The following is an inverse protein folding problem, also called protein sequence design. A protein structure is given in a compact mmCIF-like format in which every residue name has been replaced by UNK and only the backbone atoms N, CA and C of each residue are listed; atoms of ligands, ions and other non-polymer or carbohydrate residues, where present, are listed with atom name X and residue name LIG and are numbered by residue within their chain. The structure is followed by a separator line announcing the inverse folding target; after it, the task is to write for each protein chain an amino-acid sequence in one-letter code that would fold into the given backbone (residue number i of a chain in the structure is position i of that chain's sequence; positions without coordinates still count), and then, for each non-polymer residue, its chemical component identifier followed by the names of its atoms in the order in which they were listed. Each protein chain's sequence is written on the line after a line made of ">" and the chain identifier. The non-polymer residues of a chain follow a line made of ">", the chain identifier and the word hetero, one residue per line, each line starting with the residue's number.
data_IF_082827690413
#
_entry.id   IF_082827690413
#
_cell.length_a   1.000
_cell.length_b   1.000
_cell.length_c   1.000
_cell.angle_alpha   90.00
_cell.angle_beta   90.00
_cell.angle_gamma   90.00
#
_symmetry.space_group_name_H-M   'P 1'
#
loop_
_entity.id
_entity.type
_entity.pdbx_description
1 polymer ?
#
# COMPACT_ATOMS: atom_id res chain seq x y z
N UNK A 1 -14.85 42.01 -10.50
CA UNK A 1 -13.84 41.05 -9.89
C UNK A 1 -14.77 39.80 -8.86
N UNK A 2 -14.40 38.99 -9.26
CA UNK A 2 -15.17 37.52 -9.46
C UNK A 2 -14.44 37.37 -7.41
N UNK A 3 -14.62 37.25 -6.43
CA UNK A 3 -14.74 37.01 -5.53
C UNK A 3 -14.34 35.56 -5.37
N UNK A 4 -13.46 34.95 -4.59
CA UNK A 4 -13.30 33.43 -4.99
C UNK A 4 -14.15 33.20 -3.44
N UNK A 5 -15.13 32.09 -3.17
CA UNK A 5 -15.95 31.70 -1.46
C UNK A 5 -14.95 31.42 -1.23
N UNK A 6 -14.86 31.67 0.13
CA UNK A 6 -14.61 31.63 1.69
C UNK A 6 -14.79 29.65 2.23
N UNK A 7 -13.75 29.05 1.77
CA UNK A 7 -13.59 27.63 2.35
C UNK A 7 -13.41 27.83 4.17
N UNK A 8 -14.25 27.29 4.87
CA UNK A 8 -13.91 27.23 6.50
C UNK A 8 -13.57 25.35 6.21
N UNK A 9 -12.58 24.86 7.00
CA UNK A 9 -12.20 23.65 7.35
C UNK A 9 -11.84 23.37 8.78
N UNK A 10 -12.82 22.74 9.04
CA UNK A 10 -13.14 22.45 10.69
C UNK A 10 -12.21 20.79 10.63
N UNK A 11 -11.13 21.27 12.11
CA UNK A 11 -10.17 20.27 11.78
C UNK A 11 -9.78 18.66 11.74
N UNK A 12 -8.86 18.61 11.80
CA UNK A 12 -8.25 17.29 11.40
C UNK A 12 -9.19 15.83 12.22
N UNK A 13 -10.25 15.83 11.46
CA UNK A 13 -11.21 14.21 12.27
C UNK A 13 -9.70 13.07 11.64
N UNK A 14 -9.37 12.06 12.77
CA UNK A 14 -8.09 11.28 12.48
C UNK A 14 -8.25 10.66 11.64
N UNK A 15 -7.15 10.52 10.79
CA UNK A 15 -6.84 9.64 9.79
C UNK A 15 -7.43 8.64 9.67
N UNK A 16 -8.48 8.20 8.99
CA UNK A 16 -8.88 7.22 9.47
C UNK A 16 -7.99 5.71 8.52
N UNK A 17 -7.94 4.33 9.63
CA UNK A 17 -7.11 2.91 9.37
C UNK A 17 -5.96 3.52 9.24
N UNK A 18 -5.10 4.46 10.13
CA UNK A 18 -3.86 4.32 10.49
C UNK A 18 -3.15 2.97 11.17
N UNK A 19 -4.09 2.38 11.50
CA UNK A 19 -3.78 0.97 11.61
C UNK A 19 -2.82 -0.04 10.49
N UNK A 20 -3.05 0.57 9.93
CA UNK A 20 -2.45 -0.30 8.04
C UNK A 20 -0.93 -0.04 8.62
N UNK A 21 -0.52 0.95 9.21
CA UNK A 21 1.14 1.21 9.51
C UNK A 21 2.00 0.33 10.05
N UNK A 22 0.75 -0.61 11.23
CA UNK A 22 1.45 -1.74 11.74
C UNK A 22 1.35 -3.11 11.67
N UNK A 23 1.19 -3.20 10.28
CA UNK A 23 1.21 -4.23 9.33
C UNK A 23 2.77 -4.15 7.96
N UNK A 24 3.03 -5.43 8.22
CA UNK A 24 4.00 -5.53 6.68
C UNK A 24 3.43 -5.95 5.81
N UNK A 25 2.36 -6.67 6.03
CA UNK A 25 1.37 -6.91 4.45
C UNK A 25 -0.08 -6.44 4.86
N UNK A 26 -0.99 -5.72 4.22
CA UNK A 26 -2.01 -5.17 3.93
C UNK A 26 -2.96 -5.74 3.05
N UNK A 27 -4.43 -5.92 3.34
CA UNK A 27 -4.95 -6.82 2.53
C UNK A 27 -6.50 -5.53 2.59
N UNK A 28 -6.40 -4.66 1.69
CA UNK A 28 -7.33 -3.12 1.25
C UNK A 28 -8.76 -3.81 0.50
N UNK A 29 -9.80 -3.62 1.18
CA UNK A 29 -11.14 -4.35 0.55
C UNK A 29 -12.01 -3.25 0.41
N UNK A 30 -12.50 -2.44 -0.62
CA UNK A 30 -13.19 -1.22 -1.07
C UNK A 30 -14.34 -1.66 -1.97
N UNK A 31 -15.61 -1.56 -1.48
CA UNK A 31 -16.96 -1.62 -2.23
C UNK A 31 -17.58 -0.83 -2.64
N UNK A 32 -17.65 -0.23 -3.59
CA UNK A 32 -18.45 1.11 -4.34
C UNK A 32 -17.35 2.20 -3.96
N UNK A 33 -18.35 3.46 -3.51
CA UNK A 33 -17.73 4.79 -2.56
C UNK A 33 -16.52 3.91 -1.15
N UNK A 34 -16.91 2.90 -0.91
CA UNK A 34 -15.45 2.79 0.39
C UNK A 34 -14.70 2.28 -0.50
N UNK A 35 -13.95 3.12 -1.60
CA UNK A 35 -12.49 2.33 -2.16
C UNK A 35 -12.34 4.09 -1.48
N UNK A 36 -12.57 4.96 -1.80
CA UNK A 36 -12.03 6.34 -1.31
C UNK A 36 -10.96 6.50 -0.31
N UNK A 37 -11.40 5.91 0.75
CA UNK A 37 -10.69 6.17 1.89
C UNK A 37 -9.22 5.14 1.31
N UNK A 38 -9.59 3.68 1.20
CA UNK A 38 -8.21 2.84 0.49
C UNK A 38 -7.40 3.49 -0.38
N UNK A 39 -8.01 4.32 -0.70
CA UNK A 39 -7.06 5.53 -1.80
C UNK A 39 -6.42 6.01 -1.47
N UNK A 40 -6.13 6.58 -0.23
CA UNK A 40 -5.58 7.37 0.62
C UNK A 40 -4.15 6.46 1.00
N UNK A 41 -4.84 5.14 1.57
CA UNK A 41 -4.29 4.30 2.03
C UNK A 41 -3.09 3.76 1.07
N UNK A 42 -3.42 3.59 0.08
CA UNK A 42 -2.54 3.12 -1.15
C UNK A 42 -1.73 3.98 -1.80
N UNK A 43 -1.78 5.47 -1.58
CA UNK A 43 -0.84 6.97 -1.95
C UNK A 43 -0.06 7.03 -0.71
N UNK A 44 -0.74 6.77 0.19
CA UNK A 44 0.93 7.07 1.22
C UNK A 44 1.35 5.92 1.71
N UNK A 45 1.12 4.65 1.59
CA UNK A 45 1.78 3.30 0.91
C UNK A 45 2.89 3.93 0.02
N UNK A 46 2.56 4.25 -1.16
CA UNK A 46 3.74 4.12 -2.09
C UNK A 46 4.62 5.53 -2.27
N UNK A 47 3.84 6.73 -1.20
CA UNK A 47 4.83 7.57 -1.34
C UNK A 47 6.10 7.74 0.21
N UNK A 48 5.78 6.59 1.53
CA UNK A 48 6.72 5.82 2.28
C UNK A 48 7.65 5.49 1.87
N UNK A 49 7.33 4.40 0.93
CA UNK A 49 8.25 3.98 0.23
C UNK A 49 9.47 4.67 -0.43
N UNK A 50 8.66 5.47 -1.73
CA UNK A 50 9.83 6.39 -2.08
C UNK A 50 10.77 6.88 -1.46
N UNK A 51 10.33 7.43 -0.39
CA UNK A 51 11.06 8.04 0.81
C UNK A 51 11.92 7.22 1.46
N UNK A 52 11.95 5.85 1.70
CA UNK A 52 12.59 5.30 2.42
C UNK A 52 13.87 4.95 1.34
N UNK A 53 13.37 4.64 -0.07
CA UNK A 53 14.27 4.17 -0.79
C UNK A 53 15.18 5.34 -1.03
N UNK A 54 14.80 6.95 -1.50
CA UNK A 54 15.76 8.11 -1.70
C UNK A 54 16.34 8.19 -0.22
N UNK A 55 16.32 7.55 1.29
CA UNK A 55 16.98 7.69 2.23
C UNK A 55 18.20 6.80 1.83
N UNK A 56 17.57 5.76 1.86
CA UNK A 56 18.69 4.24 1.42
C UNK A 56 19.36 5.22 0.46
N UNK A 57 19.57 4.98 -0.43
CA UNK A 57 20.24 5.44 -2.01
C UNK A 57 21.28 6.69 -0.82
N UNK A 58 20.63 7.56 -0.44
CA UNK A 58 21.27 8.90 0.09
C UNK A 58 22.71 8.35 1.01
N UNK A 59 22.56 7.17 1.91
CA UNK A 59 23.17 6.47 2.86
C UNK A 59 24.46 5.93 2.03
N UNK A 60 24.36 5.21 0.90
CA UNK A 60 25.16 4.42 -0.05
C UNK A 60 26.38 5.43 -0.75
N UNK A 61 25.62 6.59 -0.82
CA UNK A 61 26.39 7.54 -1.69
C UNK A 61 27.32 8.16 -1.09
N UNK A 62 27.33 8.17 0.83
CA UNK A 62 27.88 8.96 1.78
C UNK A 62 28.89 8.42 2.27
N UNK A 63 29.65 7.03 1.64
CA UNK A 63 30.33 6.30 2.29
C UNK A 63 31.71 6.17 1.03
N UNK A 64 32.03 6.93 0.29
CA UNK A 64 32.99 6.48 -0.55
C UNK A 64 34.31 8.10 -0.24
N UNK A 65 35.22 7.44 0.27
CA UNK A 65 36.36 8.14 0.10
C UNK A 65 36.68 8.73 1.93
N UNK A 66 37.37 8.19 2.68
CA UNK A 66 38.67 8.73 2.82
C UNK A 66 39.32 7.28 3.54
N UNK A 67 40.67 6.61 3.07
CA UNK A 67 41.46 5.90 2.94
C UNK A 67 42.88 6.48 3.09
N UNK A 68 43.56 6.77 4.40
CA UNK A 68 44.94 7.39 4.72
C UNK A 68 46.10 6.35 4.06
N UNK A 69 46.69 7.27 3.57
CA UNK A 69 47.92 5.84 2.95
C UNK A 69 48.76 5.96 4.42
N UNK A 70 49.03 4.94 4.43
CA UNK A 70 50.53 4.15 5.53
C UNK A 70 51.96 4.67 4.79
N UNK A 71 52.56 5.07 6.23
CA UNK A 71 54.10 5.18 5.96
C UNK A 71 54.36 6.49 7.17
N UNK A 72 55.58 6.79 7.98
CA UNK A 72 56.04 5.51 8.72
C UNK A 72 56.85 6.30 10.11
N UNK A 73 57.12 5.86 11.31
CA UNK A 73 58.32 5.69 11.90
C UNK A 73 57.95 6.89 13.38
N UNK A 74 57.98 6.41 14.88
CA UNK A 74 58.99 6.93 15.69
C UNK A 74 58.55 6.99 16.78
N UNK A 75 58.86 6.51 18.02
CA UNK A 75 59.18 6.29 19.56
C UNK A 75 58.17 7.42 20.38
N UNK A 76 57.60 7.13 21.41
CA UNK A 76 56.68 7.16 22.45
C UNK A 76 58.10 8.31 23.46
N UNK A 77 57.96 8.33 24.54
CA UNK A 77 56.76 9.09 25.43
C UNK A 77 56.53 10.43 26.08
N UNK A 78 55.49 10.57 26.72
CA UNK A 78 55.66 11.54 27.77
C UNK A 78 53.99 12.48 28.04
N UNK A 79 53.46 12.10 29.09
CA UNK A 79 52.89 12.94 30.46
C UNK A 79 51.26 13.79 30.41
N UNK A 80 50.74 13.56 31.28
CA UNK A 80 49.94 14.43 32.12
C UNK A 80 48.45 14.66 31.07
N UNK A 81 47.04 14.09 32.26
CA UNK A 81 46.32 15.10 33.02
C UNK A 81 44.90 15.28 32.41
N UNK A 82 43.77 14.36 32.15
CA UNK A 82 42.58 15.23 32.60
C UNK A 82 42.27 16.01 33.79
N UNK A 83 41.40 16.79 34.08
CA UNK A 83 40.14 16.46 33.43
C UNK A 83 39.01 17.44 33.32
N UNK A 84 38.15 17.98 32.63
CA UNK A 84 36.81 18.36 32.85
C UNK A 84 36.04 18.34 31.75
N UNK A 85 34.57 17.86 31.52
CA UNK A 85 33.97 18.00 30.49
C UNK A 85 32.73 18.79 30.00
N UNK A 86 32.43 19.48 29.10
CA UNK A 86 31.44 20.46 28.82
C UNK A 86 30.25 20.00 28.09
N UNK A 87 29.03 19.53 28.76
CA UNK A 87 28.06 19.06 28.40
C UNK A 87 27.16 20.00 27.77
N UNK A 88 27.51 19.38 26.54
CA UNK A 88 26.39 20.07 25.31
C UNK A 88 25.65 19.24 25.18
N UNK A 89 24.17 19.06 25.83
CA UNK A 89 23.21 18.66 25.47
C UNK A 89 22.64 18.81 24.10
N UNK A 90 23.05 17.60 22.90
CA UNK A 90 22.24 18.03 21.78
C UNK A 90 21.28 17.32 22.16
N UNK A 91 20.03 17.60 22.76
CA UNK A 91 18.60 16.74 21.94
C UNK A 91 18.99 16.89 20.52
N UNK A 92 19.13 15.28 20.27
CA UNK A 92 18.77 14.77 19.09
C UNK A 92 17.20 14.77 19.64
N UNK A 93 16.62 15.68 18.64
CA UNK A 93 14.91 15.34 18.65
C UNK A 93 14.86 13.96 17.82
N UNK A 94 14.84 12.96 18.40
CA UNK A 94 14.61 11.51 17.55
C UNK A 94 13.20 11.84 17.34
N UNK A 95 12.81 12.43 15.59
CA UNK A 95 11.66 12.66 15.32
C UNK A 95 11.42 10.96 15.30
N UNK A 96 9.52 11.19 16.16
CA UNK A 96 8.67 10.28 15.95
C UNK A 96 8.46 9.46 14.59
N UNK A 97 9.38 8.70 14.83
CA UNK A 97 9.74 7.46 13.37
C UNK A 97 8.32 6.76 13.41
N UNK A 98 7.31 7.39 13.33
CA UNK A 98 6.20 6.01 12.60
C UNK A 98 6.43 5.13 11.91
N UNK A 99 6.98 4.18 12.25
CA UNK A 99 7.36 2.51 12.19
C UNK A 99 6.47 2.29 11.30
N UNK A 100 6.71 2.81 9.67
CA UNK A 100 5.62 2.72 8.38
C UNK A 100 6.35 1.32 8.28
N UNK A 101 6.27 0.03 8.35
CA UNK A 101 6.04 -1.28 7.77
C UNK A 101 5.50 -1.67 6.77
N UNK A 102 4.58 -1.50 6.37
CA UNK A 102 3.93 -1.97 5.37
C UNK A 102 4.98 -1.92 3.98
N UNK A 103 5.16 -3.47 3.42
CA UNK A 103 6.20 -3.67 2.10
C UNK A 103 5.78 -4.15 1.39
N UNK A 104 3.60 -4.30 1.76
CA UNK A 104 3.17 -5.08 0.83
C UNK A 104 1.64 -4.79 0.76
N UNK A 105 1.17 -4.45 -0.11
CA UNK A 105 -0.65 -4.23 -0.33
C UNK A 105 -1.42 -4.74 -0.96
N UNK A 106 -2.42 -5.77 -0.93
CA UNK A 106 -3.43 -6.14 -1.88
C UNK A 106 -4.50 -5.59 -2.30
N UNK A 107 -4.80 -4.40 -2.66
CA UNK A 107 -6.29 -3.66 -3.18
C UNK A 107 -7.17 -4.26 -3.75
N UNK A 108 -8.11 -4.77 -3.54
CA UNK A 108 -9.23 -5.13 -3.89
C UNK A 108 -10.68 -3.98 -4.17
N UNK A 109 -10.46 -3.57 -5.08
CA UNK A 109 -11.68 -2.43 -5.19
C UNK A 109 -12.90 -2.78 -5.99
N UNK A 110 -14.25 -3.23 -5.24
CA UNK A 110 -15.47 -4.42 -5.88
C UNK A 110 -16.34 -3.03 -6.39
N UNK A 111 -16.59 -2.78 -7.40
CA UNK A 111 -18.07 -1.77 -7.94
C UNK A 111 -18.95 -2.81 -8.58
N UNK A 112 -20.06 -1.75 -8.51
CA UNK A 112 -21.25 -2.54 -9.38
C UNK A 112 -21.61 -1.29 -10.82
N UNK A 113 -20.62 0.09 -10.41
CA UNK A 113 -21.24 0.94 -11.50
C UNK A 113 -20.19 1.05 -12.55
N UNK A 114 -20.31 1.09 -13.77
CA UNK A 114 -19.03 1.05 -14.39
C UNK A 114 -18.32 2.76 -14.82
N UNK A 115 -19.34 3.64 -14.52
CA UNK A 115 -19.18 4.99 -14.07
C UNK A 115 -18.21 5.56 -13.27
N UNK A 116 -18.53 4.55 -12.37
CA UNK A 116 -17.38 4.87 -11.58
C UNK A 116 -15.95 4.49 -11.62
N UNK A 117 -15.53 3.89 -12.66
CA UNK A 117 -14.42 3.81 -13.04
C UNK A 117 -13.62 5.02 -13.34
N UNK A 118 -14.07 6.42 -14.56
CA UNK A 118 -13.97 6.99 -14.66
C UNK A 118 -13.41 8.37 -13.02
N UNK A 119 -14.08 8.28 -12.13
CA UNK A 119 -14.17 9.27 -10.51
C UNK A 119 -12.49 8.45 -10.75
N UNK A 120 -11.95 6.83 -10.14
CA UNK A 120 -10.93 6.23 -10.02
C UNK A 120 -9.40 6.15 -11.04
N UNK A 121 -9.74 6.55 -12.24
CA UNK A 121 -8.96 6.32 -13.28
C UNK A 121 -7.96 7.20 -13.25
N UNK A 122 -7.20 8.74 -13.00
CA UNK A 122 -6.54 9.18 -12.79
C UNK A 122 -5.67 8.96 -11.79
N UNK A 123 -6.19 8.06 -10.36
CA UNK A 123 -5.90 7.57 -9.28
C UNK A 123 -5.31 5.91 -9.59
N UNK A 124 -6.08 5.58 -10.15
CA UNK A 124 -5.09 4.05 -10.47
C UNK A 124 -3.94 4.11 -11.47
N UNK A 125 -4.21 5.21 -12.40
CA UNK A 125 -2.74 5.25 -13.88
C UNK A 125 -1.66 5.78 -12.46
N UNK A 126 -2.25 7.17 -11.72
CA UNK A 126 -1.09 7.33 -10.99
C UNK A 126 -0.43 6.62 -9.78
N UNK A 127 -0.91 5.84 -9.08
CA UNK A 127 -0.56 4.52 -8.42
C UNK A 127 0.38 3.33 -9.33
N UNK A 128 -0.14 2.59 -10.01
CA UNK A 128 -0.07 2.27 -11.59
C UNK A 128 1.82 3.11 -11.72
N UNK A 129 1.92 4.05 -11.83
CA UNK A 129 2.95 5.03 -12.57
C UNK A 129 4.00 5.06 -11.38
N UNK A 130 3.39 5.10 -10.59
CA UNK A 130 4.50 5.42 -9.21
C UNK A 130 4.63 4.07 -8.39
N UNK A 131 4.32 2.88 -8.55
CA UNK A 131 4.37 1.11 -7.85
C UNK A 131 5.56 0.96 -8.78
N UNK A 132 6.84 1.24 -8.94
CA UNK A 132 7.67 0.45 -9.59
C UNK A 132 8.14 -1.05 -9.12
N UNK A 133 8.00 -1.07 -8.18
CA UNK A 133 8.20 -1.84 -7.14
C UNK A 133 7.23 -3.43 -7.14
N UNK A 134 6.35 -3.00 -7.17
CA UNK A 134 4.86 -4.29 -7.54
C UNK A 134 4.23 -4.31 -6.08
N UNK A 135 4.92 -3.06 -5.64
CA UNK A 135 4.30 -3.36 -3.93
C UNK A 135 2.52 -3.18 -4.01
N UNK A 136 2.29 -2.49 -4.64
CA UNK A 136 0.67 -2.32 -4.72
C UNK A 136 -0.06 -3.40 -5.79
N UNK A 137 -0.56 -4.70 -5.22
CA UNK A 137 -1.33 -5.78 -6.31
C UNK A 137 -2.58 -4.90 -6.13
N UNK A 138 -3.13 -4.78 -7.33
CA UNK A 138 -4.47 -3.51 -7.62
C UNK A 138 -5.27 -4.72 -8.22
N UNK A 139 -6.19 -5.13 -7.77
CA UNK A 139 -7.98 -5.98 -8.37
C UNK A 139 -8.68 -4.88 -8.37
N UNK A 140 -9.41 -4.44 -9.86
CA UNK A 140 -10.59 -3.89 -9.85
C UNK A 140 -11.68 -4.48 -10.72
N UNK A 141 -12.57 -5.17 -9.87
CA UNK A 141 -13.89 -5.93 -9.94
C UNK A 141 -15.15 -5.33 -10.09
N UNK A 142 -15.32 -5.40 -11.27
CA UNK A 142 -16.74 -4.57 -11.82
C UNK A 142 -17.77 -5.85 -11.62
N UNK A 143 -18.90 -5.54 -11.10
CA UNK A 143 -19.82 -7.23 -10.52
C UNK A 143 -21.03 -6.72 -11.20
N UNK A 144 -21.30 -6.10 -11.93
CA UNK A 144 -22.88 -5.59 -12.85
C UNK A 144 -21.96 -6.65 -14.25
N UNK A 145 -21.15 -6.19 -14.57
CA UNK A 145 -20.87 -7.28 -15.98
C UNK A 145 -20.93 -9.04 -15.84
N UNK A 146 -22.38 -9.22 -15.63
CA UNK A 146 -23.04 -10.46 -16.03
C UNK A 146 -22.10 -11.73 -14.93
N UNK A 147 -23.01 -12.89 -15.10
CA UNK A 147 -22.54 -13.61 -13.66
C UNK A 147 -21.94 -14.78 -14.59
N UNK A 148 -21.05 -15.44 -13.84
CA UNK A 148 -19.56 -16.43 -14.24
C UNK A 148 -20.36 -17.57 -15.05
N UNK A 149 -19.85 -17.73 -16.44
CA UNK A 149 -20.68 -18.07 -17.55
C UNK A 149 -21.34 -17.82 -18.87
N UNK A 150 -21.74 -16.12 -19.00
CA UNK A 150 -22.27 -15.61 -19.99
C UNK A 150 -20.86 -15.65 -21.10
N UNK A 151 -21.38 -15.79 -22.49
CA UNK A 151 -20.87 -15.50 -23.70
C UNK A 151 -20.08 -14.34 -23.57
N UNK A 152 -21.19 -13.08 -22.96
CA UNK A 152 -20.45 -11.68 -23.37
C UNK A 152 -19.59 -11.65 -21.90
N UNK A 153 -18.88 -12.19 -21.07
CA UNK A 153 -17.89 -12.19 -20.38
C UNK A 153 -16.79 -12.76 -20.60
N UNK A 154 -17.21 -13.90 -21.37
CA UNK A 154 -15.92 -14.82 -22.15
C UNK A 154 -15.35 -13.98 -23.32
N UNK A 155 -16.13 -12.88 -24.15
CA UNK A 155 -16.05 -12.24 -24.94
C UNK A 155 -15.29 -11.07 -24.55
N UNK A 156 -15.81 -10.24 -23.60
CA UNK A 156 -14.93 -8.95 -23.37
C UNK A 156 -14.08 -9.39 -22.26
N UNK A 157 -13.78 -10.44 -21.58
CA UNK A 157 -12.81 -11.12 -20.78
C UNK A 157 -11.15 -11.63 -22.06
N UNK A 158 -11.79 -11.99 -23.52
CA UNK A 158 -11.23 -12.27 -24.10
C UNK A 158 -10.29 -10.89 -25.31
N UNK A 159 -11.44 -9.80 -25.70
CA UNK A 159 -10.91 -8.52 -25.44
C UNK A 159 -10.23 -7.47 -25.09
N UNK A 160 -10.37 -7.99 -23.19
CA UNK A 160 -9.58 -7.18 -22.38
C UNK A 160 -8.40 -7.98 -22.62
N UNK A 161 -8.14 -8.82 -22.62
CA UNK A 161 -6.77 -9.59 -22.77
C UNK A 161 -5.91 -9.45 -23.72
N UNK A 162 -6.48 -9.46 -24.98
CA UNK A 162 -5.75 -8.79 -26.28
C UNK A 162 -5.61 -7.08 -26.42
N UNK A 163 -6.40 -6.80 -26.07
CA UNK A 163 -6.02 -4.80 -25.81
C UNK A 163 -4.86 -4.82 -24.70
N UNK A 164 -4.73 -5.40 -23.59
CA UNK A 164 -3.93 -5.51 -22.31
C UNK A 164 -2.90 -5.57 -22.71
N UNK A 165 -2.93 -6.42 -23.88
CA UNK A 165 -1.85 -7.54 -24.41
C UNK A 165 -0.90 -6.83 -25.14
N UNK A 166 -1.56 -5.47 -25.97
CA UNK A 166 -1.20 -4.69 -27.24
C UNK A 166 -0.83 -3.69 -26.87
N UNK A 167 -1.56 -3.07 -26.00
CA UNK A 167 -1.97 -1.23 -25.68
C UNK A 167 -1.10 -1.39 -23.73
N UNK A 168 -1.17 -2.24 -23.02
CA UNK A 168 -0.82 -2.17 -21.76
C UNK A 168 -2.24 -1.44 -20.87
N UNK A 169 -3.32 -1.29 -21.88
CA UNK A 169 -5.03 -0.68 -21.18
C UNK A 169 -5.93 -1.41 -21.11
N UNK A 170 -6.35 -1.46 -19.95
CA UNK A 170 -7.51 -2.04 -19.68
C UNK A 170 -8.96 -1.33 -20.55
N UNK A 171 -9.74 -2.30 -21.61
CA UNK A 171 -10.97 -1.52 -22.29
C UNK A 171 -12.10 -1.00 -21.80
N UNK A 172 -12.24 -1.43 -20.16
CA UNK A 172 -13.30 -1.36 -19.41
C UNK A 172 -13.34 0.17 -18.49
N UNK A 173 -12.08 -0.43 -18.21
CA UNK A 173 -11.44 1.08 -16.96
C UNK A 173 -10.74 2.47 -17.58
N UNK A 174 -9.73 1.87 -19.15
CA UNK A 174 -9.12 2.70 -19.48
C UNK A 174 -8.05 3.05 -18.89
N UNK A 175 -7.26 2.31 -17.72
CA UNK A 175 -6.20 2.16 -16.97
C UNK A 175 -5.59 1.32 -17.07
N UNK A 176 -4.12 1.41 -16.77
CA UNK A 176 -2.97 -0.03 -17.04
C UNK A 176 -2.90 -0.85 -15.84
N UNK A 177 -3.94 -0.87 -14.69
CA UNK A 177 -4.62 -1.64 -13.89
C UNK A 177 -5.36 -2.58 -14.82
N UNK A 178 -5.43 -3.94 -15.01
CA UNK A 178 -6.77 -4.82 -15.79
C UNK A 178 -7.80 -5.18 -14.89
N UNK A 179 -8.92 -4.52 -15.22
CA UNK A 179 -10.09 -5.25 -14.46
C UNK A 179 -10.22 -6.95 -14.26
N UNK A 180 -11.17 -7.36 -13.41
CA UNK A 180 -12.29 -8.50 -13.67
C UNK A 180 -13.30 -8.27 -13.30
N UNK A 181 -14.55 -8.92 -13.96
CA UNK A 181 -15.64 -9.53 -13.94
C UNK A 181 -16.19 -10.46 -12.85
N UNK A 182 -17.48 -10.44 -12.93
CA UNK A 182 -17.98 -10.96 -11.51
C UNK A 182 -17.11 -10.45 -10.10
N UNK A 183 -17.87 -10.98 -8.87
CA UNK A 183 -17.67 -11.35 -7.31
C UNK A 183 -16.03 -11.80 -7.34
N UNK A 184 -14.99 -11.43 -6.62
CA UNK A 184 -13.62 -12.01 -6.33
C UNK A 184 -14.33 -12.88 -5.64
N UNK A 185 -13.56 -13.96 -5.39
CA UNK A 185 -13.93 -15.66 -4.96
C UNK A 185 -12.81 -15.56 -4.03
N UNK A 186 -13.10 -14.41 -2.68
CA UNK A 186 -12.34 -14.17 -1.09
C UNK A 186 -11.71 -15.55 -0.85
N UNK A 187 -12.16 -16.65 -0.74
CA UNK A 187 -11.19 -17.49 -0.26
C UNK A 187 -10.12 -17.97 -0.96
N UNK A 188 -10.37 -17.77 -2.05
CA UNK A 188 -8.82 -17.98 -3.17
C UNK A 188 -7.94 -17.18 -2.73
N UNK A 189 -8.40 -15.28 -2.72
CA UNK A 189 -7.46 -14.36 -2.26
C UNK A 189 -6.64 -14.52 -0.78
N UNK A 190 -7.87 -15.06 -0.09
CA UNK A 190 -7.05 -15.48 1.58
C UNK A 190 -6.06 -16.59 1.16
N UNK A 191 -6.75 -17.51 0.64
CA UNK A 191 -4.94 -18.26 -0.13
C UNK A 191 -4.32 -18.24 -0.86
N UNK A 192 -4.35 -17.40 -1.75
CA UNK A 192 -3.34 -16.74 -2.43
C UNK A 192 -2.16 -16.14 -1.37
N UNK A 193 -2.86 -15.19 -0.98
CA UNK A 193 -2.49 -14.17 0.26
C UNK A 193 -1.23 -15.42 1.11
N UNK A 194 -2.08 -16.40 1.40
CA UNK A 194 -1.38 -17.37 3.06
C UNK A 194 -0.19 -18.35 2.40
N UNK A 195 -0.42 -18.37 1.15
CA UNK A 195 0.62 -18.91 0.58
C UNK A 195 2.10 -18.31 0.04
N UNK A 196 1.56 -16.84 -0.09
CA UNK A 196 3.16 -15.88 -0.49
C UNK A 196 3.71 -15.29 0.67
N UNK A 197 2.79 -15.50 1.80
CA UNK A 197 2.95 -14.58 3.14
C UNK A 197 3.34 -15.78 4.45
N UNK A 198 3.78 -16.67 4.31
CA UNK A 198 4.05 -17.67 5.39
C UNK A 198 4.41 -16.72 6.70
N UNK A 199 4.12 -17.05 7.97
CA UNK A 199 4.24 -16.72 9.43
C UNK A 199 3.81 -15.11 9.53
N UNK A 200 3.41 -14.42 8.41
CA UNK A 200 3.03 -13.03 8.80
C UNK A 200 2.33 -12.57 9.34
N UNK A 201 2.28 -11.36 9.70
CA UNK A 201 0.52 -10.75 10.22
C UNK A 201 0.22 -9.62 9.36
N UNK A 202 -1.22 -9.99 8.74
CA UNK A 202 -2.10 -9.46 7.41
C UNK A 202 -2.74 -8.67 8.19
N UNK A 203 -2.89 -7.61 7.94
CA UNK A 203 -4.12 -6.52 8.35
C UNK A 203 -4.98 -6.97 7.28
N UNK A 204 -6.14 -7.04 7.27
CA UNK A 204 -7.30 -6.50 6.25
C UNK A 204 -8.50 -6.01 6.72
N UNK A 205 -8.64 -4.52 5.92
CA UNK A 205 -9.42 -3.76 6.08
C UNK A 205 -10.17 -3.68 5.02
N UNK A 206 -11.82 -3.52 5.71
CA UNK A 206 -12.41 -3.52 4.82
C UNK A 206 -13.53 -1.83 5.09
N UNK A 207 -14.01 -1.62 3.56
CA UNK A 207 -14.61 -0.57 3.81
C UNK A 207 -15.72 -0.36 3.11
N UNK A 208 -17.47 -0.80 3.11
CA UNK A 208 -18.40 -1.01 2.32
C UNK A 208 -19.65 -1.47 2.58
N UNK A 209 -20.21 -1.72 2.74
CA UNK A 209 -21.86 -2.31 2.46
C UNK A 209 -21.42 -3.57 3.77
N UNK A 210 -22.10 -3.73 4.64
CA UNK A 210 -22.04 -4.66 5.64
C UNK A 210 -21.95 -6.25 5.05
N UNK A 211 -23.09 -5.97 3.64
CA UNK A 211 -23.10 -7.73 3.58
C UNK A 211 -21.70 -8.68 3.75
N UNK A 212 -20.47 -8.06 2.88
CA UNK A 212 -19.56 -8.78 3.09
C UNK A 212 -18.74 -8.46 4.32
N UNK A 213 -18.87 -8.10 4.82
CA UNK A 213 -18.09 -8.50 6.52
C UNK A 213 -17.78 -9.51 7.45
N UNK A 214 -19.54 -10.14 7.11
CA UNK A 214 -19.28 -11.51 8.00
C UNK A 214 -18.75 -12.64 6.89
N UNK A 215 -18.60 -12.48 5.66
CA UNK A 215 -17.19 -13.71 5.16
C UNK A 215 -16.47 -13.40 5.15
N UNK A 216 -15.82 -11.61 5.40
CA UNK A 216 -13.88 -11.50 5.32
C UNK A 216 -13.52 -11.95 6.29
N UNK A 217 -14.13 -12.01 7.75
CA UNK A 217 -13.93 -12.00 8.69
C UNK A 217 -14.02 -13.24 8.95
N UNK A 218 -15.08 -14.52 8.70
CA UNK A 218 -14.57 -15.88 8.60
C UNK A 218 -13.51 -16.15 7.82
N UNK A 219 -13.49 -15.82 6.90
CA UNK A 219 -12.24 -16.42 6.05
C UNK A 219 -10.84 -15.86 6.52
N UNK A 220 -10.51 -14.71 7.52
CA UNK A 220 -9.68 -14.21 8.27
C UNK A 220 -9.31 -15.21 9.28
N UNK A 221 -10.89 -15.54 10.11
CA UNK A 221 -10.27 -16.73 11.01
C UNK A 221 -10.49 -18.10 10.66
N UNK A 222 -10.55 -18.24 9.70
CA UNK A 222 -10.12 -19.50 9.37
C UNK A 222 -9.15 -20.16 8.59
N UNK A 223 -8.82 -18.85 7.84
CA UNK A 223 -6.80 -19.10 7.45
C UNK A 223 -6.35 -19.09 8.33
N UNK A 224 -5.89 -17.80 9.64
CA UNK A 224 -5.30 -18.05 10.91
C UNK A 224 -5.03 -18.76 11.58
N UNK A 225 -6.17 -19.99 11.27
CA UNK A 225 -6.46 -20.93 12.04
C UNK A 225 -5.77 -22.56 11.53
N UNK A 226 -5.73 -22.38 10.50
CA UNK A 226 -4.97 -23.37 9.25
C UNK A 226 -4.05 -23.50 8.69
N UNK A 227 -3.41 -21.87 8.94
CA UNK A 227 -1.75 -21.69 8.48
C UNK A 227 -1.30 -20.96 9.15
N UNK A 228 0.15 -20.56 8.92
CA UNK A 228 1.04 -20.36 9.26
C UNK A 228 0.77 -18.74 9.33
N UNK A 229 0.37 -18.21 8.44
CA UNK A 229 -0.14 -16.53 8.71
C UNK A 229 -1.34 -16.12 9.52
N UNK A 230 -1.31 -15.30 9.75
CA UNK A 230 -2.34 -14.76 10.81
C UNK A 230 -2.90 -13.37 9.55
N UNK A 231 -4.13 -13.22 10.04
CA UNK A 231 -4.78 -12.25 9.54
C UNK A 231 -6.13 -11.67 10.30
N UNK A 232 -5.96 -10.35 10.66
CA UNK A 232 -6.18 -9.59 11.45
C UNK A 232 -7.33 -8.58 10.37
N UNK A 233 -8.84 -8.89 11.13
CA UNK A 233 -9.86 -8.44 10.52
C UNK A 233 -10.47 -6.64 11.16
N UNK A 234 -10.23 -5.95 10.45
CA UNK A 234 -10.99 -4.67 10.99
C UNK A 234 -12.16 -3.91 9.78
N UNK A 235 -12.83 -3.63 10.26
CA UNK A 235 -14.15 -2.99 9.38
C UNK A 235 -13.78 -1.35 10.15
N UNK A 236 -13.92 -0.62 8.71
CA UNK A 236 -13.08 0.11 9.03
C UNK A 236 -15.03 1.38 8.63
N UNK A 237 -15.21 2.40 9.57
CA UNK A 237 -16.70 3.29 9.26
C UNK A 237 -15.90 4.37 8.54
N UNK A 238 -15.73 4.84 7.23
CA UNK A 238 -15.33 5.83 6.94
C UNK A 238 -16.76 6.99 6.84
#
# INVERSE_FOLDING_TARGET
>A
MDSFPRVLIDGPYGAPAQDYKKYDVVLLVGLGIGATPMISIVKDIVNNMKAMEEEENALENGTSRSTPPSVSTGCSPIVTKSPCPLNSKRKSNSGSGNNFRTRRAYFYWVTREQGSFDWFKGVMNEVAEMDHKGVIEMHNYCTSVYEEGDARSALITMLQSLNHSKNGVDIVSGTRVKSHFAKPNWRNVYKHIALNHTNDRIGVFYCGAPALTKELRQHALDFSHKTSTKFEFHKENF
#
